data_IF_809102559981
#
_entry.id   IF_809102559981
#
_cell.length_a   1.000
_cell.length_b   1.000
_cell.length_c   1.000
_cell.angle_alpha   90.00
_cell.angle_beta   90.00
_cell.angle_gamma   90.00
#
_symmetry.space_group_name_H-M   'P 1'
#
loop_
_entity.id
_entity.type
_entity.pdbx_description
1 polymer ?
#
# COMPACT_ATOMS: atom_id res chain seq x y z
N UNK A 1 21.60 -2.35 23.60
CA UNK A 1 20.58 -2.24 24.71
C UNK A 1 20.55 -2.95 25.75
N UNK A 2 20.98 -3.10 26.79
CA UNK A 2 20.40 -4.35 27.95
C UNK A 2 19.38 -4.36 28.99
N UNK A 3 18.29 -3.45 28.24
CA UNK A 3 16.94 -3.32 28.85
C UNK A 3 16.75 -4.60 28.51
N UNK A 4 15.82 -5.05 29.76
CA UNK A 4 15.00 -6.37 30.03
C UNK A 4 15.97 -7.78 29.31
N UNK A 5 16.85 -7.69 29.31
CA UNK A 5 17.99 -8.67 28.79
C UNK A 5 18.30 -8.87 26.98
N UNK A 6 17.67 -7.38 26.81
CA UNK A 6 17.24 -7.31 25.03
C UNK A 6 16.20 -8.55 24.18
N UNK A 7 15.17 -8.89 25.62
CA UNK A 7 14.14 -9.35 24.91
C UNK A 7 13.46 -8.80 23.73
N UNK A 8 12.85 -7.47 24.05
CA UNK A 8 12.31 -7.05 22.68
C UNK A 8 12.97 -6.08 21.51
N UNK A 9 14.51 -6.20 21.23
CA UNK A 9 15.16 -6.29 20.45
C UNK A 9 15.38 -7.62 19.73
N UNK A 10 15.35 -8.60 20.57
CA UNK A 10 15.32 -10.11 19.62
C UNK A 10 14.13 -10.47 19.54
N UNK A 11 12.69 -9.66 20.12
CA UNK A 11 11.43 -10.59 19.47
C UNK A 11 11.37 -9.15 17.94
N UNK A 12 11.85 -8.17 18.11
CA UNK A 12 11.40 -7.47 16.65
C UNK A 12 12.52 -8.46 15.41
N UNK A 13 14.09 -8.68 15.83
CA UNK A 13 14.61 -9.03 15.07
C UNK A 13 14.05 -10.52 14.60
N UNK A 14 13.60 -11.20 15.10
CA UNK A 14 12.55 -12.42 15.20
C UNK A 14 11.61 -12.42 13.82
N UNK A 15 10.78 -11.32 14.74
CA UNK A 15 9.38 -10.55 13.95
C UNK A 15 10.10 -10.60 12.28
N UNK A 16 11.09 -9.69 12.29
CA UNK A 16 11.74 -9.50 10.74
C UNK A 16 12.06 -10.37 9.86
N UNK A 17 12.86 -11.40 10.87
CA UNK A 17 13.28 -12.19 10.04
C UNK A 17 12.17 -13.51 9.65
N UNK A 18 11.31 -13.55 10.16
CA UNK A 18 10.30 -14.57 10.14
C UNK A 18 8.71 -13.68 9.04
N UNK A 19 8.72 -12.33 9.29
CA UNK A 19 7.83 -11.73 8.53
C UNK A 19 8.01 -11.10 6.98
N UNK A 20 9.19 -10.39 7.33
CA UNK A 20 9.27 -10.03 6.21
C UNK A 20 9.66 -10.74 4.98
N UNK A 21 10.47 -11.88 4.89
CA UNK A 21 10.36 -13.11 4.14
C UNK A 21 9.09 -13.82 3.37
N UNK A 22 8.25 -13.56 3.91
CA UNK A 22 6.80 -14.12 2.99
C UNK A 22 6.64 -13.54 2.17
N UNK A 23 5.82 -14.01 1.04
CA UNK A 23 5.19 -13.49 -0.32
C UNK A 23 3.99 -12.34 -0.19
N UNK A 24 3.92 -11.82 -0.43
CA UNK A 24 3.63 -10.44 -0.36
C UNK A 24 3.40 -9.26 0.73
N UNK A 25 4.50 -9.55 1.54
CA UNK A 25 4.77 -8.64 2.73
C UNK A 25 5.94 -7.93 2.12
N UNK A 26 5.53 -6.42 2.70
CA UNK A 26 7.14 -5.57 2.32
C UNK A 26 7.32 -4.74 3.98
N UNK A 27 8.45 -5.15 4.26
CA UNK A 27 8.88 -4.38 5.13
C UNK A 27 9.53 -2.82 5.11
N UNK A 28 8.78 -2.18 5.53
CA UNK A 28 9.05 -0.33 4.65
C UNK A 28 9.77 0.50 6.21
N UNK A 29 9.82 1.42 5.71
CA UNK A 29 10.48 2.51 6.75
C UNK A 29 8.74 3.41 6.35
N UNK A 30 8.44 3.72 8.13
CA UNK A 30 7.26 4.54 8.35
C UNK A 30 6.80 5.65 7.44
N UNK A 31 7.67 6.25 6.94
CA UNK A 31 7.85 7.18 5.68
C UNK A 31 7.22 6.65 4.83
N UNK A 32 7.35 5.37 3.74
CA UNK A 32 6.85 4.60 2.76
C UNK A 32 5.39 4.14 3.17
N UNK A 33 5.59 4.00 4.40
CA UNK A 33 4.03 3.41 4.42
C UNK A 33 3.15 4.78 4.92
N UNK A 34 3.45 5.80 5.23
CA UNK A 34 2.43 6.68 5.45
C UNK A 34 2.09 7.18 3.73
N UNK A 35 3.17 7.47 3.34
CA UNK A 35 3.26 7.96 1.55
C UNK A 35 2.02 6.78 0.98
N UNK A 36 2.49 5.98 1.18
CA UNK A 36 1.90 4.42 0.85
C UNK A 36 -0.10 4.66 0.55
N UNK A 37 -0.20 4.79 1.84
CA UNK A 37 -1.58 5.63 2.72
C UNK A 37 -2.27 6.62 2.71
N UNK A 38 -1.57 7.69 2.01
CA UNK A 38 -2.13 9.07 1.50
C UNK A 38 -1.83 8.69 0.00
N UNK A 39 -1.78 7.89 -0.99
CA UNK A 39 -1.68 7.37 -2.34
C UNK A 39 -2.81 6.82 -2.65
N UNK A 40 -3.96 5.84 -1.31
CA UNK A 40 -4.98 5.62 -1.92
C UNK A 40 -6.44 6.47 -1.89
N UNK A 41 -7.36 6.01 -2.62
CA UNK A 41 -8.29 6.64 -2.67
C UNK A 41 -9.17 7.22 -1.24
N UNK A 42 -9.31 8.40 -1.22
CA UNK A 42 -10.24 8.99 -0.18
C UNK A 42 -11.17 8.21 0.29
N UNK A 43 -12.05 7.79 -0.65
CA UNK A 43 -13.35 7.04 -0.20
C UNK A 43 -12.89 5.65 0.37
N UNK A 44 -12.08 5.00 0.07
CA UNK A 44 -11.50 3.35 0.36
C UNK A 44 -11.04 3.98 2.32
N UNK A 45 -10.78 4.75 2.26
CA UNK A 45 -9.91 5.39 3.58
C UNK A 45 -10.88 5.52 4.46
N UNK A 46 -11.83 6.49 4.04
CA UNK A 46 -12.77 6.70 4.54
C UNK A 46 -13.85 5.50 5.12
N UNK A 47 -14.06 4.94 4.31
CA UNK A 47 -14.59 3.25 4.72
C UNK A 47 -13.93 2.76 5.28
N UNK A 48 -12.65 2.10 5.54
CA UNK A 48 -12.01 1.34 6.71
C UNK A 48 -11.93 2.06 8.18
N UNK A 49 -12.00 3.67 8.13
CA UNK A 49 -12.01 4.58 9.60
C UNK A 49 -13.59 4.08 10.08
N UNK A 50 -14.16 3.31 9.70
CA UNK A 50 -15.43 2.80 10.07
C UNK A 50 -15.67 1.61 10.51
N UNK A 51 -14.28 0.90 10.50
CA UNK A 51 -13.93 -0.15 10.99
C UNK A 51 -13.62 -0.03 12.60
N UNK A 52 -14.24 -1.14 13.56
CA UNK A 52 -13.25 -1.00 14.62
C UNK A 52 -12.04 -1.65 15.17
N UNK A 53 -11.04 -0.93 16.11
CA UNK A 53 -9.71 -1.77 15.93
C UNK A 53 -9.58 -3.55 15.77
N UNK A 54 -9.36 -4.20 15.21
CA UNK A 54 -9.76 -5.40 14.58
C UNK A 54 -10.74 -6.47 14.48
N UNK A 55 -11.82 -5.02 13.67
CA UNK A 55 -12.96 -5.58 13.20
C UNK A 55 -13.26 -5.81 11.62
N UNK A 56 -13.35 -6.96 11.62
CA UNK A 56 -13.63 -7.33 10.30
C UNK A 56 -15.07 -7.09 9.50
N UNK A 57 -15.02 -6.58 8.43
CA UNK A 57 -16.71 -6.19 7.89
C UNK A 57 -17.65 -7.56 7.96
N UNK A 58 -18.59 -7.27 8.26
CA UNK A 58 -19.48 -8.86 8.01
C UNK A 58 -19.52 -9.37 6.83
N UNK A 59 -20.41 -8.68 5.70
CA UNK A 59 -20.36 -8.90 4.42
C UNK A 59 -18.83 -9.44 3.29
N UNK A 60 -17.78 -9.47 4.29
CA UNK A 60 -16.28 -9.96 3.99
C UNK A 60 -15.27 -8.80 3.00
N UNK A 61 -14.51 -9.08 2.94
CA UNK A 61 -13.71 -7.76 2.56
C UNK A 61 -13.66 -7.75 1.13
N UNK A 62 -13.85 -8.09 0.08
CA UNK A 62 -14.12 -8.31 -1.53
C UNK A 62 -15.63 -7.92 -1.65
N UNK A 63 -16.72 -7.75 -0.97
CA UNK A 63 -17.64 -7.30 -1.02
C UNK A 63 -17.43 -5.34 -0.22
N UNK A 64 -16.73 -5.58 0.99
CA UNK A 64 -16.55 -4.46 1.68
C UNK A 64 -15.90 -2.99 0.64
N UNK A 65 -14.61 -3.96 -0.16
CA UNK A 65 -14.10 -2.64 -0.90
C UNK A 65 -14.02 -3.10 -2.03
N UNK A 66 -14.97 -3.61 -2.92
CA UNK A 66 -14.91 -3.95 -4.42
C UNK A 66 -14.57 -3.04 -5.11
N UNK A 67 -15.76 -1.83 -5.22
CA UNK A 67 -15.60 -0.94 -5.97
C UNK A 67 -14.38 -0.70 -5.68
N UNK A 68 -14.09 0.10 -4.70
CA UNK A 68 -12.40 0.83 -4.57
C UNK A 68 -11.63 0.06 -5.24
N UNK A 69 -10.94 -1.51 -4.98
CA UNK A 69 -10.06 -2.53 -5.11
C UNK A 69 -9.82 -1.86 -6.38
N UNK A 70 -10.97 -1.46 -7.51
CA UNK A 70 -11.13 -2.04 -8.78
C UNK A 70 -9.89 -0.47 -9.15
N UNK A 71 -10.31 1.00 -8.57
CA UNK A 71 -9.73 1.88 -9.13
C UNK A 71 -8.55 1.68 -8.27
N UNK A 72 -7.89 1.38 -7.04
CA UNK A 72 -6.46 1.18 -6.61
C UNK A 72 -5.89 0.62 -7.73
N UNK A 73 -6.29 -0.64 -8.31
CA UNK A 73 -5.49 -1.37 -9.90
C UNK A 73 -5.46 -0.23 -10.65
N UNK A 74 -6.13 0.76 -11.46
CA UNK A 74 -6.01 1.28 -12.23
C UNK A 74 -5.13 2.89 -11.86
N UNK A 75 -5.17 3.25 -10.30
CA UNK A 75 -4.12 3.99 -10.32
C UNK A 75 -2.91 3.52 -10.31
N UNK A 76 -2.62 2.14 -9.59
CA UNK A 76 -1.41 1.54 -10.35
C UNK A 76 -0.38 1.54 -11.32
N UNK A 77 -1.64 1.34 -12.44
CA UNK A 77 -1.23 1.18 -13.97
C UNK A 77 -1.16 2.31 -14.00
N UNK A 78 -1.72 3.65 -13.88
CA UNK A 78 -1.62 5.04 -14.47
C UNK A 78 -0.52 5.64 -13.90
N UNK A 79 0.20 4.87 -12.84
CA UNK A 79 1.59 5.24 -12.63
C UNK A 79 2.75 4.84 -13.23
N UNK A 80 2.55 3.04 -13.58
CA UNK A 80 3.99 2.83 -14.66
C UNK A 80 3.72 3.52 -15.55
N UNK A 81 2.86 4.17 -16.23
CA UNK A 81 2.79 5.57 -17.66
C UNK A 81 3.47 6.40 -17.39
N UNK A 82 4.69 6.57 -17.11
CA UNK A 82 5.35 7.43 -17.39
C UNK A 82 5.50 8.37 -18.74
N UNK A 83 6.14 9.53 -18.83
CA UNK A 83 5.20 10.12 -20.26
C UNK A 83 6.81 9.83 -21.38
N UNK A 84 6.08 8.79 -22.00
CA UNK A 84 6.60 7.96 -23.26
C UNK A 84 5.27 8.54 -24.38
N UNK A 85 4.59 9.34 -24.31
CA UNK A 85 3.11 8.97 -25.63
C UNK A 85 3.15 10.51 -25.73
N UNK A 86 3.64 11.60 -25.97
CA UNK A 86 3.75 12.87 -26.31
C UNK A 86 4.70 13.34 -27.24
N UNK A 87 5.35 12.42 -28.04
CA UNK A 87 6.54 13.21 -29.79
C UNK A 87 5.98 12.42 -30.36
N UNK A 88 4.58 12.59 -31.47
CA UNK A 88 4.36 12.09 -32.43
C UNK A 88 3.26 12.97 -32.85
N UNK A 89 3.44 13.96 -34.07
CA UNK A 89 2.73 14.62 -35.28
C UNK A 89 2.58 16.08 -35.64
N UNK A 90 3.94 16.92 -35.15
CA UNK A 90 3.24 17.94 -36.49
C UNK A 90 3.86 18.31 -37.78
N UNK A 91 3.26 18.80 -38.89
CA UNK A 91 3.97 18.26 -40.27
C UNK A 91 4.03 19.40 -40.66
N UNK A 92 5.31 19.39 -41.07
CA UNK A 92 5.99 20.61 -42.08
C UNK A 92 7.11 20.35 -43.03
N UNK A 93 6.72 20.26 -44.09
CA UNK A 93 6.40 21.41 -45.08
C UNK A 93 7.80 22.28 -45.33
N UNK A 94 8.78 21.62 -46.25
CA UNK A 94 9.93 22.74 -47.24
C UNK A 94 10.13 21.59 -48.19
#
# INVERSE_FOLDING_TARGET
ESWNGGTYMRAIEETIAKVCTKEGVRCVSFRQLADWLDAQDPQALAKLATLGVGEAPKEGWKTYLGAQAAAAQQAEKGKAAGPEAAEQKAPNAD
#
